data_IF_567635426324
#
_entry.id   IF_567635426324
#
_cell.length_a   1.000
_cell.length_b   1.000
_cell.length_c   1.000
_cell.angle_alpha   90.00
_cell.angle_beta   90.00
_cell.angle_gamma   90.00
#
_symmetry.space_group_name_H-M   'P 1'
#
loop_
_entity.id
_entity.type
_entity.pdbx_description
1 polymer ?
#
# COMPACT_ATOMS: atom_id res chain seq x y z
N UNK A 1 -8.59 -21.46 26.47
CA UNK A 1 -8.51 -19.99 25.92
C UNK A 1 -6.59 -19.71 25.30
N UNK A 2 -7.21 -19.99 24.08
CA UNK A 2 -6.41 -19.77 22.80
C UNK A 2 -5.92 -18.25 23.02
N UNK A 3 -4.82 -18.05 23.40
CA UNK A 3 -3.99 -16.54 23.84
C UNK A 3 -4.39 -15.43 22.77
N UNK A 4 -5.18 -14.51 23.11
CA UNK A 4 -5.11 -13.21 22.56
C UNK A 4 -4.20 -12.85 21.48
N UNK A 5 -3.28 -12.77 21.90
CA UNK A 5 -1.31 -12.68 21.38
C UNK A 5 -1.42 -13.08 19.85
N UNK A 6 -1.79 -14.09 19.76
CA UNK A 6 -1.88 -14.42 18.41
C UNK A 6 -2.77 -13.47 17.54
N UNK A 7 -3.76 -12.78 17.57
CA UNK A 7 -4.48 -11.69 16.89
C UNK A 7 -4.02 -10.39 17.10
N UNK A 8 -3.19 -10.56 18.02
CA UNK A 8 -2.51 -9.20 17.88
C UNK A 8 -1.10 -8.87 17.18
N UNK A 9 -0.44 -10.09 17.00
CA UNK A 9 0.69 -9.78 16.23
C UNK A 9 0.52 -10.00 14.04
N UNK A 10 -0.79 -10.11 13.78
CA UNK A 10 -1.21 -10.05 12.40
C UNK A 10 -1.18 -8.44 11.71
N UNK A 11 -2.06 -8.24 12.91
CA UNK A 11 -1.96 -6.57 12.51
C UNK A 11 -1.33 -5.50 12.90
N UNK A 12 0.00 -5.96 13.90
CA UNK A 12 0.86 -4.91 14.25
C UNK A 12 2.09 -5.21 13.43
N UNK A 13 2.59 -6.38 12.40
CA UNK A 13 3.70 -6.69 11.66
C UNK A 13 2.88 -5.57 10.27
N UNK A 14 1.66 -5.84 9.66
CA UNK A 14 1.56 -5.39 8.44
C UNK A 14 1.05 -3.74 8.73
N UNK A 15 0.59 -3.21 9.77
CA UNK A 15 0.85 -1.60 10.19
C UNK A 15 1.88 -0.89 10.48
N UNK A 16 3.05 -1.55 10.67
CA UNK A 16 4.54 -0.68 10.96
C UNK A 16 4.57 -0.88 9.10
N UNK A 17 4.70 -1.86 8.36
CA UNK A 17 5.30 -2.09 6.96
C UNK A 17 4.55 -0.39 5.68
N UNK A 18 3.72 0.02 5.94
CA UNK A 18 3.48 1.23 5.06
C UNK A 18 3.43 2.05 5.83
N UNK A 19 4.07 2.51 6.99
CA UNK A 19 3.98 4.05 7.52
C UNK A 19 5.57 4.61 7.08
N UNK A 20 6.69 4.17 6.46
CA UNK A 20 7.79 4.41 6.14
C UNK A 20 8.31 4.88 4.94
N UNK A 21 7.23 5.08 4.02
CA UNK A 21 7.27 5.19 2.67
C UNK A 21 7.36 6.23 1.90
N UNK A 22 7.68 7.80 2.13
CA UNK A 22 7.43 8.97 1.76
C UNK A 22 8.33 10.13 2.24
N UNK A 23 8.23 10.32 3.55
CA UNK A 23 8.72 11.81 4.08
C UNK A 23 10.37 12.13 3.75
N UNK A 24 11.43 11.17 2.96
CA UNK A 24 12.73 11.88 2.52
C UNK A 24 12.56 12.70 1.28
N UNK A 25 12.66 13.40 1.48
CA UNK A 25 12.63 14.55 -0.04
C UNK A 25 13.60 14.61 -1.00
N UNK A 26 13.08 15.16 -2.13
CA UNK A 26 14.30 14.68 -3.17
C UNK A 26 14.78 16.53 -3.45
N UNK A 27 15.55 17.15 -2.67
CA UNK A 27 15.87 18.12 -2.69
C UNK A 27 17.25 18.28 -3.11
N UNK A 28 17.08 18.07 -4.54
CA UNK A 28 18.43 18.18 -5.70
C UNK A 28 18.82 17.77 -6.79
N UNK A 29 18.17 18.31 -8.33
CA UNK A 29 18.54 17.93 -8.87
C UNK A 29 18.35 19.14 -9.99
N UNK A 30 19.13 20.03 -10.67
CA UNK A 30 19.62 20.77 -11.44
C UNK A 30 19.88 20.16 -12.63
N UNK A 31 19.29 21.05 -13.56
CA UNK A 31 20.07 21.63 -14.61
C UNK A 31 20.00 20.58 -16.03
N UNK A 32 19.15 20.98 -17.37
CA UNK A 32 19.01 20.61 -18.81
C UNK A 32 18.76 19.56 -19.45
N UNK A 33 17.17 19.33 -19.53
CA UNK A 33 16.71 19.03 -20.57
C UNK A 33 15.41 18.74 -20.79
N UNK A 34 14.84 19.59 -22.09
CA UNK A 34 13.20 19.55 -22.05
C UNK A 34 12.16 18.54 -21.66
N UNK A 35 11.78 18.03 -20.96
CA UNK A 35 10.11 17.83 -20.47
C UNK A 35 10.41 17.53 -18.98
N UNK A 36 10.03 18.65 -18.11
CA UNK A 36 8.66 18.40 -17.80
C UNK A 36 7.78 17.57 -16.83
N UNK A 37 8.41 17.44 -15.66
CA UNK A 37 7.80 17.16 -14.25
C UNK A 37 8.24 18.50 -13.32
N UNK A 38 7.07 18.77 -12.78
CA UNK A 38 7.65 20.19 -11.84
C UNK A 38 7.68 19.40 -10.74
N UNK A 39 8.26 19.99 -9.84
CA UNK A 39 8.52 20.21 -8.12
C UNK A 39 7.21 19.78 -7.66
N UNK A 40 5.92 20.33 -7.75
CA UNK A 40 4.70 20.43 -7.83
C UNK A 40 4.07 19.15 -7.97
N UNK A 41 4.54 18.68 -9.03
CA UNK A 41 3.53 17.20 -9.47
C UNK A 41 4.07 16.22 -8.75
N UNK A 42 5.31 15.91 -8.48
CA UNK A 42 6.15 15.12 -7.49
C UNK A 42 5.61 15.12 -5.70
N UNK A 43 5.34 16.63 -5.39
CA UNK A 43 4.95 16.36 -4.31
C UNK A 43 3.56 16.33 -4.04
N UNK A 44 2.43 16.44 -5.09
CA UNK A 44 1.02 15.99 -4.98
C UNK A 44 1.53 14.50 -5.48
N UNK A 45 2.26 13.79 -6.12
CA UNK A 45 2.07 12.41 -6.19
C UNK A 45 2.36 11.87 -4.67
N UNK A 46 3.42 12.25 -3.94
CA UNK A 46 4.23 11.69 -2.67
C UNK A 46 2.62 12.14 -1.08
N UNK A 47 1.76 13.34 -1.68
CA UNK A 47 0.92 13.09 -0.82
C UNK A 47 -0.45 12.69 -0.83
N UNK A 48 -0.50 11.69 -2.78
CA UNK A 48 -1.44 11.25 -2.92
C UNK A 48 -1.09 9.42 -2.35
N UNK A 49 -0.09 9.68 -2.59
CA UNK A 49 0.85 7.99 -1.84
C UNK A 49 0.46 8.28 0.18
N UNK A 50 0.69 9.03 0.34
CA UNK A 50 0.66 9.10 2.03
C UNK A 50 -0.99 9.00 2.80
N UNK A 51 -1.79 9.96 1.50
CA UNK A 51 -3.75 9.45 1.30
C UNK A 51 -3.74 8.28 1.68
N UNK A 52 -3.22 7.47 0.78
CA UNK A 52 -3.28 6.34 0.58
C UNK A 52 -2.95 5.58 1.54
N UNK A 53 -1.92 5.27 2.40
CA UNK A 53 -1.39 4.62 3.55
C UNK A 53 -2.46 5.30 4.48
N UNK A 54 -2.51 6.37 4.43
CA UNK A 54 -3.36 6.59 6.06
C UNK A 54 -4.73 5.90 5.76
N UNK A 55 -5.30 5.83 4.57
CA UNK A 55 -6.68 5.15 4.28
C UNK A 55 -6.17 3.61 5.00
N UNK A 56 -5.28 2.72 3.98
CA UNK A 56 -5.29 1.19 4.50
C UNK A 56 -4.92 1.36 6.32
N UNK A 57 -4.11 2.08 7.10
CA UNK A 57 -3.78 1.76 8.30
C UNK A 57 -5.85 2.13 9.19
N UNK A 58 -6.57 3.13 8.58
CA UNK A 58 -7.73 3.02 9.11
C UNK A 58 -8.96 2.07 9.02
N UNK A 59 -7.97 0.81 7.27
CA UNK A 59 -8.40 -0.27 7.85
C UNK A 59 -8.39 -1.00 8.58
N UNK A 60 -6.70 -1.14 8.51
CA UNK A 60 -6.19 -1.90 9.89
C UNK A 60 -6.99 -1.91 11.20
N UNK A 61 -7.04 -0.64 11.26
CA UNK A 61 -7.84 -0.25 12.98
C UNK A 61 -9.18 -0.73 12.81
N UNK A 62 -9.59 -0.90 11.96
CA UNK A 62 -10.93 -1.48 11.62
C UNK A 62 -10.53 -2.93 11.67
N UNK A 63 -10.26 -3.42 11.29
CA UNK A 63 -9.93 -4.87 11.38
C UNK A 63 -9.77 -5.37 12.44
N UNK A 64 -8.55 -4.61 13.56
CA UNK A 64 -8.33 -4.66 14.94
C UNK A 64 -9.83 -4.99 15.72
N UNK A 65 -10.58 -4.21 15.98
CA UNK A 65 -11.65 -4.50 16.35
C UNK A 65 -12.34 -4.73 15.82
N UNK A 66 -12.51 -6.04 15.18
CA UNK A 66 -12.93 -6.84 14.59
C UNK A 66 -14.62 -6.38 13.91
N UNK A 67 -14.22 -5.01 13.32
CA UNK A 67 -15.90 -4.47 12.51
C UNK A 67 -15.08 -4.54 11.00
N UNK A 68 -15.63 -6.07 10.81
CA UNK A 68 -14.65 -6.31 9.41
C UNK A 68 -15.43 -5.95 8.31
N UNK A 69 -16.95 -5.03 8.49
CA UNK A 69 -18.03 -4.82 7.27
C UNK A 69 -17.16 -3.48 7.05
N UNK A 70 -16.46 -2.35 8.01
CA UNK A 70 -15.77 -1.40 8.01
C UNK A 70 -14.56 -1.27 7.31
N UNK A 71 -13.88 -2.09 7.75
CA UNK A 71 -12.63 -2.83 7.54
C UNK A 71 -12.96 -3.10 6.00
N UNK A 72 -13.12 -3.85 5.29
CA UNK A 72 -13.80 -4.09 4.00
C UNK A 72 -14.08 -2.97 3.10
N UNK A 73 -14.46 -2.00 3.69
CA UNK A 73 -14.97 -0.92 2.67
C UNK A 73 -13.42 -0.08 2.40
N UNK A 74 -12.57 0.12 3.57
CA UNK A 74 -11.81 0.61 4.05
C UNK A 74 -10.41 0.52 3.22
N UNK A 75 -10.28 -0.66 3.33
CA UNK A 75 -8.87 -1.40 2.72
C UNK A 75 -9.53 -1.20 0.72
N UNK A 76 -10.62 -1.21 0.39
CA UNK A 76 -11.34 -0.99 -1.09
C UNK A 76 -11.02 0.05 -1.16
N UNK A 77 -11.17 1.17 -0.42
CA UNK A 77 -10.49 2.77 -1.06
C UNK A 77 -9.02 2.49 -0.69
N UNK A 78 -8.78 2.18 -0.09
CA UNK A 78 -7.28 2.28 0.03
C UNK A 78 -6.61 1.56 -1.82
N UNK A 79 -7.30 0.47 -1.98
CA UNK A 79 -6.94 -0.24 -3.12
C UNK A 79 -6.96 0.95 -4.15
N UNK A 80 -8.19 1.65 -4.45
CA UNK A 80 -8.61 2.53 -5.50
C UNK A 80 -7.32 3.71 -5.31
N UNK A 81 -7.15 4.28 -3.98
CA UNK A 81 -6.11 5.08 -4.16
C UNK A 81 -4.66 4.78 -4.40
N UNK A 82 -4.07 3.76 -3.70
CA UNK A 82 -2.73 3.18 -4.85
C UNK A 82 -2.79 2.77 -6.20
N UNK A 83 -4.22 2.28 -7.05
CA UNK A 83 -4.08 2.70 -7.90
C UNK A 83 -3.87 4.35 -8.90
N UNK A 84 -4.80 5.24 -8.23
CA UNK A 84 -4.61 6.05 -8.82
C UNK A 84 -3.07 6.76 -8.59
N UNK A 85 -2.34 6.77 -8.09
CA UNK A 85 -1.04 6.77 -7.34
C UNK A 85 -0.21 5.80 -8.24
N UNK A 86 -0.29 4.59 -8.74
CA UNK A 86 0.52 4.07 -9.78
C UNK A 86 -0.37 4.73 -11.02
N UNK A 87 -1.04 5.00 -11.71
CA UNK A 87 -1.47 5.48 -13.03
C UNK A 87 -0.78 6.58 -13.05
N UNK A 88 -0.84 7.38 -11.90
CA UNK A 88 -0.06 9.44 -12.28
C UNK A 88 1.36 9.08 -12.39
N UNK A 89 2.23 7.68 -11.38
CA UNK A 89 3.52 7.27 -11.52
C UNK A 89 4.00 6.79 -13.27
N UNK A 90 3.01 5.87 -13.53
CA UNK A 90 3.29 5.33 -14.99
C UNK A 90 3.13 6.61 -16.06
N UNK A 91 2.30 7.49 -16.15
CA UNK A 91 2.03 8.72 -16.97
C UNK A 91 3.28 9.45 -16.60
N UNK A 92 3.81 9.70 -15.37
CA UNK A 92 4.58 10.83 -15.10
C UNK A 92 6.67 10.05 -15.82
N UNK A 93 6.43 8.62 -15.57
CA UNK A 93 7.04 7.87 -16.13
C UNK A 93 7.14 7.72 -17.60
N UNK A 94 6.25 7.31 -18.41
CA UNK A 94 6.23 7.89 -19.42
C UNK A 94 6.70 9.03 -20.59
N UNK A 95 6.81 9.91 -19.89
CA UNK A 95 6.94 11.36 -20.14
C UNK A 95 8.31 11.91 -19.50
N UNK A 96 8.81 11.78 -18.36
CA UNK A 96 10.37 11.93 -17.97
C UNK A 96 11.39 11.69 -18.71
N UNK A 97 12.68 12.05 -18.94
CA UNK A 97 13.63 11.96 -19.76
C UNK A 97 14.60 11.80 -19.09
N UNK A 98 14.87 12.15 -17.74
CA UNK A 98 15.77 12.11 -16.62
C UNK A 98 15.48 10.20 -16.51
N UNK A 99 16.71 9.72 -16.30
CA UNK A 99 16.76 8.23 -16.00
C UNK A 99 16.45 8.21 -14.79
N UNK A 100 17.05 8.92 -13.83
CA UNK A 100 16.77 8.56 -12.27
C UNK A 100 15.77 8.95 -11.70
N UNK A 101 14.99 9.70 -12.19
CA UNK A 101 13.87 9.81 -12.10
C UNK A 101 12.29 9.09 -12.79
N UNK A 102 12.90 8.58 -13.75
CA UNK A 102 12.39 7.29 -14.78
C UNK A 102 12.47 5.60 -13.70
N UNK A 103 13.68 5.70 -13.50
CA UNK A 103 13.67 4.46 -12.67
C UNK A 103 12.89 5.17 -11.30
N UNK A 104 12.92 5.87 -10.39
CA UNK A 104 12.53 6.03 -9.02
C UNK A 104 10.44 6.06 -9.38
N UNK A 105 10.08 6.50 -10.50
CA UNK A 105 8.76 6.58 -11.10
C UNK A 105 8.16 4.82 -11.36
N UNK A 106 8.90 4.51 -11.82
CA UNK A 106 8.91 2.97 -12.01
C UNK A 106 8.61 1.77 -10.45
N UNK A 107 9.12 2.00 -9.60
CA UNK A 107 10.05 1.46 -8.40
C UNK A 107 8.48 2.26 -7.55
N UNK A 108 7.97 3.37 -7.26
CA UNK A 108 6.91 3.74 -6.79
C UNK A 108 5.58 3.21 -8.08
N UNK A 109 5.78 2.93 -9.22
CA UNK A 109 4.57 2.58 -9.91
C UNK A 109 4.50 1.00 -9.16
N UNK A 110 5.18 -0.07 -9.00
CA UNK A 110 5.17 -1.14 -8.68
C UNK A 110 4.66 -1.42 -7.25
N UNK A 111 5.44 0.03 -6.41
CA UNK A 111 5.21 -0.22 -4.94
C UNK A 111 3.74 0.04 -4.70
N UNK A 112 3.55 0.82 -5.75
CA UNK A 112 1.73 1.40 -5.59
C UNK A 112 0.87 0.12 -6.19
N UNK A 113 1.05 -0.48 -7.13
CA UNK A 113 0.44 -1.87 -7.79
C UNK A 113 0.41 -2.92 -6.48
N UNK A 114 1.80 -3.30 -5.83
CA UNK A 114 1.45 -4.65 -4.96
C UNK A 114 0.69 -3.98 -3.90
N UNK A 115 0.46 -2.58 -3.27
CA UNK A 115 -0.28 -2.61 -1.88
C UNK A 115 -1.55 -1.66 -2.50
N UNK A 116 -1.74 -1.76 -3.42
CA UNK A 116 -3.36 -2.12 -4.02
C UNK A 116 -3.75 -3.52 -4.46
N UNK A 117 -3.05 -4.12 -4.53
CA UNK A 117 -2.86 -5.90 -4.23
C UNK A 117 -3.59 -6.65 -2.94
N UNK A 118 -2.26 -5.58 -2.03
CA UNK A 118 -2.24 -5.97 -0.80
C UNK A 118 -4.00 -5.49 0.12
N UNK A 119 -4.47 -4.47 0.02
CA UNK A 119 -5.51 -4.36 0.21
C UNK A 119 -6.80 -4.43 0.01
N UNK A 120 -6.63 -5.08 -1.32
CA UNK A 120 -7.94 -6.35 -2.30
C UNK A 120 -7.68 -7.51 -1.33
N UNK A 121 -6.43 -8.09 -0.97
CA UNK A 121 -6.57 -9.24 -0.62
C UNK A 121 -6.98 -8.59 1.05
N UNK A 122 -6.84 -8.35 1.63
CA UNK A 122 -7.43 -7.89 3.25
C UNK A 122 -9.17 -7.25 2.80
N UNK A 123 -9.27 -6.72 2.25
CA UNK A 123 -10.51 -6.72 1.86
C UNK A 123 -11.25 -7.66 2.11
N UNK A 124 -10.98 -8.78 0.58
CA UNK A 124 -11.11 -9.91 0.83
C UNK A 124 -11.48 -10.99 2.03
N UNK A 125 -10.40 -11.28 2.63
CA UNK A 125 -10.12 -11.51 4.00
C UNK A 125 -11.26 -11.33 4.63
N UNK A 126 -11.56 -9.87 5.07
CA UNK A 126 -12.38 -9.14 5.43
C UNK A 126 -14.03 -9.31 5.61
N UNK A 127 -14.43 -9.59 4.22
CA UNK A 127 -15.39 -10.10 3.62
C UNK A 127 -16.01 -11.68 4.13
N UNK A 128 -14.70 -12.55 4.13
CA UNK A 128 -14.97 -13.65 4.59
C UNK A 128 -14.80 -13.60 6.41
N UNK A 129 -14.19 -13.04 6.93
CA UNK A 129 -14.36 -12.88 8.31
C UNK A 129 -15.69 -12.37 8.67
N UNK A 130 -16.21 -11.74 8.05
CA UNK A 130 -17.70 -11.12 7.80
C UNK A 130 -18.60 -12.08 8.37
N UNK A 131 -18.28 -12.88 7.00
CA UNK A 131 -19.60 -14.03 6.48
C UNK A 131 -19.58 -14.39 7.64
N UNK A 132 -17.99 -15.45 8.19
CA UNK A 132 -17.78 -16.38 9.27
C UNK A 132 -18.63 -15.69 9.98
N UNK A 133 -18.23 -14.73 10.74
CA UNK A 133 -18.78 -14.70 12.22
C UNK A 133 -19.92 -14.70 12.17
N UNK A 134 -21.03 -14.46 10.99
CA UNK A 134 -22.43 -14.87 10.75
C UNK A 134 -22.49 -16.09 10.75
N UNK A 135 -22.06 -17.05 10.53
CA UNK A 135 -22.58 -17.97 9.92
C UNK A 135 -21.90 -19.51 11.39
N UNK A 136 -21.23 -19.01 12.18
CA UNK A 136 -20.69 -20.38 13.34
C UNK A 136 -19.77 -21.20 12.65
N UNK A 137 -19.46 -21.58 11.35
CA UNK A 137 -18.74 -22.79 10.78
C UNK A 137 -17.16 -21.74 10.85
N UNK A 138 -15.65 -22.47 11.32
CA UNK A 138 -14.78 -21.67 10.99
C UNK A 138 -13.91 -22.91 10.44
N UNK A 139 -14.01 -22.40 8.76
CA UNK A 139 -13.02 -22.17 7.94
C UNK A 139 -11.65 -21.04 7.85
N UNK A 140 -10.80 -21.38 9.06
CA UNK A 140 -10.54 -20.02 9.46
C UNK A 140 -9.17 -19.86 8.11
N UNK A 141 -8.90 -21.54 7.54
CA UNK A 141 -7.84 -21.46 6.58
C UNK A 141 -8.02 -20.52 5.40
N UNK A 142 -9.01 -20.35 5.30
CA UNK A 142 -9.41 -19.43 3.59
C UNK A 142 -8.82 -17.95 3.78
N UNK A 143 -9.33 -17.25 5.08
CA UNK A 143 -8.86 -15.64 4.99
C UNK A 143 -7.92 -15.36 5.39
N UNK A 144 -6.99 -16.46 6.55
CA UNK A 144 -5.98 -16.61 6.86
C UNK A 144 -4.61 -16.54 5.29
N UNK A 145 -5.29 -17.51 4.72
CA UNK A 145 -4.38 -17.17 3.13
C UNK A 145 -4.22 -15.87 2.41
N UNK A 146 -5.49 -15.68 2.46
CA UNK A 146 -5.73 -13.99 2.11
C UNK A 146 -5.00 -12.98 2.81
N UNK A 147 -4.65 -13.16 3.98
CA UNK A 147 -3.16 -12.27 4.77
C UNK A 147 -2.27 -13.12 4.45
N UNK A 148 -1.67 -14.07 4.16
CA UNK A 148 -0.45 -14.60 3.62
C UNK A 148 -0.18 -13.58 2.41
N UNK A 149 -0.62 -13.79 1.44
CA UNK A 149 -0.78 -12.90 0.13
C UNK A 149 -0.97 -11.47 0.13
N UNK A 150 -1.69 -10.93 0.99
CA UNK A 150 -1.41 -9.58 1.41
C UNK A 150 -0.09 -9.31 2.17
N UNK A 151 0.48 -9.81 2.75
CA UNK A 151 2.13 -9.77 3.34
C UNK A 151 2.83 -9.78 2.16
N UNK A 152 2.99 -11.15 1.24
CA UNK A 152 3.74 -11.21 0.21
C UNK A 152 3.67 -9.82 -0.54
N UNK A 153 2.39 -9.12 -0.83
CA UNK A 153 2.28 -8.40 -1.92
C UNK A 153 2.99 -6.91 -1.26
N UNK A 154 3.13 -6.84 0.25
CA UNK A 154 3.33 -5.88 1.15
C UNK A 154 4.69 -5.68 0.86
N UNK A 155 5.19 -7.08 1.39
CA UNK A 155 6.89 -7.41 1.46
C UNK A 155 7.81 -6.60 0.07
N UNK A 156 6.89 -7.08 -1.23
CA UNK A 156 7.24 -6.75 -2.85
C UNK A 156 7.54 -5.64 -2.84
N UNK A 157 6.14 -4.89 -2.15
CA UNK A 157 6.27 -3.15 -2.07
C UNK A 157 7.22 -2.41 -1.25
N UNK A 158 7.69 -3.09 -0.26
CA UNK A 158 8.74 -2.59 0.42
C UNK A 158 9.94 -2.70 0.11
N UNK A 159 10.15 -3.53 -1.06
CA UNK A 159 11.75 -4.30 -1.96
C UNK A 159 11.96 -3.16 -3.18
N UNK A 160 10.73 -2.63 -3.35
CA UNK A 160 10.76 -1.98 -4.59
C UNK A 160 10.69 -0.45 -3.76
N UNK A 161 10.38 -0.25 -2.87
CA UNK A 161 10.82 1.06 -1.66
C UNK A 161 12.35 1.09 -1.44
N UNK A 162 13.09 0.18 -1.18
CA UNK A 162 14.28 -0.30 -0.84
C UNK A 162 15.44 -0.02 -1.78
N UNK A 163 14.73 0.07 -2.74
CA UNK A 163 15.24 -0.14 -3.63
C UNK A 163 15.33 1.43 -4.37
N UNK A 164 14.38 1.91 -4.05
CA UNK A 164 14.05 3.71 -4.94
C UNK A 164 15.01 4.43 -3.74
N UNK A 165 15.33 4.48 -2.33
CA UNK A 165 16.01 5.05 -1.79
C UNK A 165 17.62 4.78 -2.56
N UNK A 166 18.07 3.62 -2.82
CA UNK A 166 18.93 3.80 -3.44
C UNK A 166 19.93 4.75 -4.52
N UNK A 167 18.74 5.16 -5.33
CA UNK A 167 18.56 6.10 -6.13
C UNK A 167 18.98 7.59 -5.48
N UNK A 168 18.51 7.96 -4.55
CA UNK A 168 18.68 9.21 -3.71
C UNK A 168 20.35 9.46 -3.49
#
# INVERSE_FOLDING_TARGET
MRSESSKFAVSHILAYFVIIVFIAGFSGCSSNSPIDITQEEIDNLSASMDHANSIFLDGTYYWDRGNFSKAREVYGDAATKYREVDYRAREMYSRTQNENLRKWLNLLSLASENLALASEELATASELAFNESKKQNQDINIYMKHIEKAKECSNKAWEYFEESKKLQ
#
